data_IF_966398659983
#
_entry.id   IF_966398659983
#
_cell.length_a   1.000
_cell.length_b   1.000
_cell.length_c   1.000
_cell.angle_alpha   90.00
_cell.angle_beta   90.00
_cell.angle_gamma   90.00
#
_symmetry.space_group_name_H-M   'P 1'
#
loop_
_entity.id
_entity.type
_entity.pdbx_description
1 polymer ?
#
# COMPACT_ATOMS: atom_id res chain seq x y z
N UNK A 1 15.41 -17.72 48.13
CA UNK A 1 15.91 -17.23 46.92
C UNK A 1 15.92 -17.74 46.05
N UNK A 2 14.86 -18.20 45.26
CA UNK A 2 15.25 -18.33 43.63
C UNK A 2 15.02 -17.29 42.65
N UNK A 3 16.26 -16.98 42.41
CA UNK A 3 16.69 -16.31 40.64
C UNK A 3 15.93 -17.04 39.64
N UNK A 4 15.13 -16.25 39.28
CA UNK A 4 14.24 -16.19 37.81
C UNK A 4 15.52 -15.72 36.62
N UNK A 5 16.19 -17.08 36.30
CA UNK A 5 17.33 -16.65 34.94
C UNK A 5 16.04 -15.82 33.62
N UNK A 6 15.95 -15.32 33.32
CA UNK A 6 15.36 -14.47 32.25
C UNK A 6 16.47 -14.78 31.23
N UNK A 7 15.71 -16.10 30.72
CA UNK A 7 16.57 -16.30 29.19
C UNK A 7 16.30 -15.40 28.20
N UNK A 8 17.18 -14.77 28.12
CA UNK A 8 17.48 -13.84 26.87
C UNK A 8 17.05 -14.67 25.65
N UNK A 9 15.86 -14.66 25.12
CA UNK A 9 15.01 -15.07 23.84
C UNK A 9 15.64 -13.90 23.15
N UNK A 10 16.00 -14.23 22.01
CA UNK A 10 17.10 -13.69 20.81
C UNK A 10 15.96 -12.68 20.69
N UNK A 11 16.04 -11.52 20.86
CA UNK A 11 15.33 -9.95 20.33
C UNK A 11 15.19 -10.18 18.52
N UNK A 12 14.78 -11.15 17.75
CA UNK A 12 14.57 -10.48 16.41
C UNK A 12 13.88 -9.01 16.48
N UNK A 13 14.69 -7.93 15.79
CA UNK A 13 15.01 -7.00 15.96
C UNK A 13 13.48 -6.14 15.74
N UNK A 14 12.88 -5.70 16.88
CA UNK A 14 11.27 -5.14 16.74
C UNK A 14 11.45 -4.50 15.32
N UNK A 15 12.07 -3.79 14.37
CA UNK A 15 11.97 -4.05 13.43
C UNK A 15 11.94 -4.79 12.14
N UNK A 16 12.39 -5.88 12.32
CA UNK A 16 11.64 -7.02 11.49
C UNK A 16 10.80 -6.98 11.39
N UNK A 17 10.00 -7.22 12.41
CA UNK A 17 8.92 -7.62 12.98
C UNK A 17 7.43 -6.45 12.08
N UNK A 18 8.36 -5.46 12.41
CA UNK A 18 7.39 -4.53 11.52
C UNK A 18 7.07 -4.38 10.10
N UNK A 19 8.53 -4.69 9.70
CA UNK A 19 8.63 -4.67 8.55
C UNK A 19 7.59 -5.86 7.69
N UNK A 20 7.23 -7.17 8.71
CA UNK A 20 7.35 -8.42 7.63
C UNK A 20 5.22 -7.84 7.98
N UNK A 21 5.05 -7.31 9.19
CA UNK A 21 3.61 -7.00 9.62
C UNK A 21 3.32 -5.68 8.72
N UNK A 22 3.76 -4.54 7.88
CA UNK A 22 3.61 -3.64 6.81
C UNK A 22 3.85 -4.53 5.57
N UNK A 23 4.60 -5.18 5.26
CA UNK A 23 4.08 -6.27 4.18
C UNK A 23 3.10 -7.31 3.73
N UNK A 24 2.99 -7.55 4.90
CA UNK A 24 1.42 -8.58 5.35
C UNK A 24 0.02 -7.56 4.94
N UNK A 25 0.41 -5.99 5.36
CA UNK A 25 -0.59 -5.21 5.78
C UNK A 25 -1.05 -4.32 4.10
N UNK A 26 0.19 -4.86 3.43
CA UNK A 26 0.32 -4.05 1.83
C UNK A 26 -0.70 -5.42 1.02
N UNK A 27 0.17 -6.37 1.18
CA UNK A 27 -0.24 -7.82 0.18
C UNK A 27 -2.20 -7.61 0.73
N UNK A 28 -2.62 -7.94 1.44
CA UNK A 28 -4.00 -8.09 2.06
C UNK A 28 -4.93 -6.74 1.13
N UNK A 29 -4.32 -5.33 1.58
CA UNK A 29 -4.46 -4.36 0.65
C UNK A 29 -4.59 -4.43 -0.81
N UNK A 30 -3.45 -5.01 -1.31
CA UNK A 30 -3.72 -5.79 -2.74
C UNK A 30 -4.60 -6.04 -3.04
N UNK A 31 -4.92 -7.20 -2.19
CA UNK A 31 -5.60 -8.32 -2.58
C UNK A 31 -7.32 -7.66 -2.62
N UNK A 32 -7.80 -6.92 -1.51
CA UNK A 32 -8.77 -6.58 -1.63
C UNK A 32 -9.15 -5.05 -2.41
N UNK A 33 -8.20 -4.27 -2.84
CA UNK A 33 -8.50 -2.90 -3.39
C UNK A 33 -8.03 -2.84 -4.35
N UNK A 34 -6.87 -3.33 -5.41
CA UNK A 34 -6.55 -3.49 -6.45
C UNK A 34 -7.23 -2.91 -7.57
N UNK A 35 -8.11 -4.08 -7.87
CA UNK A 35 -9.09 -4.22 -8.59
C UNK A 35 -10.17 -2.71 -8.53
N UNK A 36 -10.94 -2.51 -7.65
CA UNK A 36 -11.48 -1.25 -7.28
C UNK A 36 -10.84 -0.70 -7.76
N UNK A 37 -9.15 -0.39 -7.23
CA UNK A 37 -8.39 0.78 -7.50
C UNK A 37 -8.55 0.96 -9.24
N UNK A 38 -8.12 -0.18 -9.73
CA UNK A 38 -8.04 -0.49 -11.46
C UNK A 38 -9.33 0.70 -11.90
N UNK A 39 -10.44 -0.18 -11.55
CA UNK A 39 -11.44 0.22 -12.32
C UNK A 39 -12.15 1.78 -11.96
N UNK A 40 -11.64 2.09 -11.04
CA UNK A 40 -11.99 3.47 -10.53
C UNK A 40 -10.86 4.67 -11.48
N UNK A 41 -9.76 4.50 -11.69
CA UNK A 41 -8.38 5.26 -12.40
C UNK A 41 -9.05 4.93 -14.08
N UNK A 42 -9.68 4.02 -14.83
CA UNK A 42 -9.76 3.63 -16.26
C UNK A 42 -11.24 4.46 -16.18
N UNK A 43 -12.29 4.52 -15.59
CA UNK A 43 -13.45 5.46 -15.68
C UNK A 43 -13.38 6.62 -15.80
N UNK A 44 -12.45 7.29 -14.81
CA UNK A 44 -11.90 8.82 -14.25
C UNK A 44 -10.65 8.76 -15.37
N UNK A 45 -10.16 8.08 -16.57
CA UNK A 45 -9.47 8.89 -17.46
C UNK A 45 -8.17 8.79 -16.99
N UNK A 46 -7.56 8.11 -15.61
CA UNK A 46 -6.42 8.32 -15.35
C UNK A 46 -5.70 7.38 -15.90
N UNK A 47 -5.10 7.28 -17.09
CA UNK A 47 -4.16 6.42 -17.69
C UNK A 47 -2.82 6.13 -17.35
N UNK A 48 -2.50 7.48 -16.92
CA UNK A 48 -1.06 7.32 -16.29
C UNK A 48 -1.03 6.93 -14.86
N UNK A 49 -1.83 6.71 -14.48
CA UNK A 49 -1.82 5.75 -13.35
C UNK A 49 -1.70 4.29 -13.44
N UNK A 50 -1.73 3.86 -14.51
CA UNK A 50 -1.69 2.71 -14.49
C UNK A 50 0.00 1.50 -14.72
N UNK A 51 0.70 2.69 -15.16
CA UNK A 51 2.14 2.62 -14.61
C UNK A 51 2.30 2.05 -13.04
N UNK A 52 2.26 2.77 -12.29
CA UNK A 52 2.19 2.27 -10.97
C UNK A 52 1.26 1.55 -10.65
N UNK A 53 0.08 1.13 -10.84
CA UNK A 53 -0.34 -0.24 -11.13
C UNK A 53 0.33 -1.34 -11.20
N UNK A 54 0.77 -1.42 -12.32
CA UNK A 54 1.62 -2.23 -13.15
C UNK A 54 2.89 -2.61 -11.80
N UNK A 55 3.30 -1.55 -11.57
CA UNK A 55 4.89 -1.51 -10.30
C UNK A 55 4.53 -2.19 -9.50
N UNK A 56 3.14 -2.11 -8.39
CA UNK A 56 1.85 -2.44 -7.56
C UNK A 56 2.50 -4.13 -7.52
N UNK A 57 1.73 -4.41 -8.90
CA UNK A 57 1.68 -5.91 -8.80
C UNK A 57 2.85 -6.56 -9.29
N UNK A 58 3.57 -5.95 -9.82
CA UNK A 58 5.11 -6.60 -10.12
C UNK A 58 5.82 -6.40 -8.64
N UNK A 59 5.36 -5.87 -7.92
CA UNK A 59 6.21 -6.70 -6.00
C UNK A 59 6.08 -7.61 -5.75
N UNK A 60 7.19 -8.34 -5.68
CA UNK A 60 7.78 -10.23 -5.65
C UNK A 60 8.83 -9.91 -4.38
N UNK A 61 8.93 -10.59 -3.80
CA UNK A 61 10.02 -11.30 -2.72
C UNK A 61 10.05 -12.59 -2.98
N UNK A 62 11.67 -12.95 -3.22
CA UNK A 62 12.41 -14.36 -3.43
C UNK A 62 11.87 -14.81 -2.15
N UNK A 63 11.94 -16.17 -1.67
CA UNK A 63 12.04 -16.72 -0.46
C UNK A 63 13.40 -16.60 0.71
N UNK A 64 14.70 -16.05 -0.28
CA UNK A 64 15.85 -15.56 0.36
C UNK A 64 15.84 -14.21 0.51
N UNK A 65 14.95 -13.61 0.11
CA UNK A 65 14.86 -11.83 0.34
C UNK A 65 15.29 -11.96 2.08
N UNK A 66 16.12 -10.53 1.93
CA UNK A 66 16.54 -10.11 3.48
C UNK A 66 15.55 -9.29 3.95
N UNK A 67 15.81 -8.55 4.95
CA UNK A 67 15.19 -7.24 5.72
C UNK A 67 15.60 -6.02 4.98
N UNK A 68 16.56 -6.35 4.24
CA UNK A 68 17.10 -5.16 3.31
C UNK A 68 15.86 -5.17 2.24
N UNK A 69 16.06 -5.74 1.52
CA UNK A 69 15.28 -6.19 0.09
C UNK A 69 13.55 -5.93 0.37
N UNK A 70 12.98 -5.99 1.70
CA UNK A 70 11.94 -5.75 2.11
C UNK A 70 11.41 -4.71 2.68
N UNK A 71 12.62 -3.91 2.84
CA UNK A 71 12.79 -2.30 2.90
C UNK A 71 12.57 -1.62 1.52
N UNK A 72 13.47 -2.36 0.81
CA UNK A 72 13.64 -1.82 -0.68
C UNK A 72 12.52 -1.89 -1.01
N UNK A 73 11.66 -2.63 -1.31
CA UNK A 73 10.33 -2.98 -1.79
C UNK A 73 9.18 -2.08 -1.41
N UNK A 74 9.42 -2.54 0.43
CA UNK A 74 8.36 -1.47 0.36
C UNK A 74 8.53 0.13 0.68
N UNK A 75 9.68 0.54 0.42
CA UNK A 75 9.81 1.95 -0.63
C UNK A 75 9.96 2.28 -2.30
N UNK A 76 9.62 1.41 -2.53
CA UNK A 76 9.18 0.97 -3.96
C UNK A 76 7.46 1.21 -4.11
N UNK A 77 7.12 0.37 -2.88
CA UNK A 77 5.64 0.44 -2.72
C UNK A 77 5.25 1.56 -2.62
N UNK A 78 5.77 2.72 -1.44
CA UNK A 78 5.24 3.70 -1.45
C UNK A 78 5.20 4.44 -2.01
N UNK A 79 6.40 4.64 -3.10
CA UNK A 79 6.25 5.76 -3.92
C UNK A 79 5.15 6.08 -4.77
N UNK A 80 4.53 4.32 -5.34
CA UNK A 80 3.98 4.11 -6.46
C UNK A 80 1.77 4.68 -5.57
N UNK A 81 1.96 3.71 -4.42
CA UNK A 81 1.07 4.31 -3.35
C UNK A 81 0.86 5.98 -3.35
N UNK A 82 2.01 6.31 -2.98
CA UNK A 82 2.13 7.95 -3.00
C UNK A 82 1.42 8.62 -4.26
N UNK A 83 2.04 8.26 -5.46
CA UNK A 83 1.58 8.85 -6.37
C UNK A 83 0.27 8.43 -6.95
N UNK A 84 -0.78 7.76 -6.77
CA UNK A 84 -1.90 6.87 -6.73
C UNK A 84 -2.76 7.64 -6.24
N UNK A 85 -2.06 8.00 -5.20
CA UNK A 85 -2.85 8.69 -3.85
C UNK A 85 -3.16 10.15 -4.66
N UNK A 86 -1.96 11.01 -5.37
CA UNK A 86 -2.31 12.33 -6.23
C UNK A 86 -3.29 11.98 -6.96
N UNK A 87 -3.23 11.08 -8.28
CA UNK A 87 -4.06 10.58 -8.94
C UNK A 87 -5.44 10.60 -8.34
N UNK A 88 -5.92 9.77 -7.40
CA UNK A 88 -7.24 10.21 -6.42
C UNK A 88 -7.97 11.14 -6.38
N UNK A 89 -6.64 12.21 -5.87
CA UNK A 89 -7.21 13.08 -5.14
C UNK A 89 -7.25 14.54 -5.72
N UNK A 90 -6.41 14.15 -7.26
CA UNK A 90 -6.81 15.18 -8.54
C UNK A 90 -8.21 14.81 -9.34
N UNK A 91 -8.47 13.60 -9.55
CA UNK A 91 -10.13 13.51 -10.29
C UNK A 91 -11.11 14.28 -9.28
N UNK A 92 -12.20 14.92 -10.47
CA UNK A 92 -12.55 15.56 -10.36
C UNK A 92 -14.13 14.69 -10.12
N UNK A 93 -14.87 14.62 -9.86
CA UNK A 93 -16.59 13.08 -9.73
C UNK A 93 -17.03 14.55 -10.83
N UNK A 94 -17.07 15.53 -10.79
CA UNK A 94 -17.71 16.23 -12.13
C UNK A 94 -17.42 15.89 -13.36
N UNK A 95 -15.90 15.94 -13.83
CA UNK A 95 -15.64 16.01 -14.86
C UNK A 95 -15.30 14.27 -15.50
N UNK A 96 -15.82 13.21 -14.61
CA UNK A 96 -16.08 12.23 -15.24
C UNK A 96 -17.00 11.86 -16.12
N UNK A 97 -16.99 11.21 -17.51
CA UNK A 97 -17.66 11.53 -18.43
C UNK A 97 -18.62 10.36 -18.78
N UNK A 98 -17.37 8.96 -18.45
CA UNK A 98 -17.61 7.61 -18.38
C UNK A 98 -19.01 6.62 -17.97
N UNK A 99 -19.80 6.45 -18.78
CA UNK A 99 -21.18 6.23 -18.28
C UNK A 99 -20.86 4.56 -17.15
N UNK A 100 -20.11 4.17 -17.23
CA UNK A 100 -19.76 3.12 -15.75
C UNK A 100 -19.79 3.85 -14.54
N UNK A 101 -19.25 5.11 -14.84
CA UNK A 101 -18.94 5.75 -12.93
C UNK A 101 -20.31 5.60 -12.71
N UNK A 102 -20.13 5.10 -11.58
CA UNK A 102 -21.28 5.26 -9.99
C UNK A 102 -21.91 6.63 -10.00
N UNK A 103 -23.12 6.44 -9.60
CA UNK A 103 -23.97 7.33 -9.05
C UNK A 103 -23.12 8.21 -7.68
N UNK A 104 -22.37 7.34 -6.78
CA UNK A 104 -21.88 7.90 -5.65
C UNK A 104 -20.01 7.55 -6.07
N UNK A 105 -19.31 7.82 -6.92
CA UNK A 105 -18.34 8.04 -7.24
C UNK A 105 -17.18 9.18 -6.41
N UNK A 106 -18.26 9.90 -6.14
CA UNK A 106 -17.63 11.28 -4.88
C UNK A 106 -17.31 10.19 -3.60
N UNK A 107 -17.56 9.15 -3.18
CA UNK A 107 -17.85 8.71 -2.42
C UNK A 107 -16.76 7.54 -2.40
N UNK A 108 -16.73 6.83 -3.70
CA UNK A 108 -15.47 5.69 -3.57
C UNK A 108 -14.10 6.59 -3.88
N UNK A 109 -14.30 7.91 -4.54
CA UNK A 109 -13.07 8.60 -4.07
C UNK A 109 -12.24 8.74 -3.12
N UNK A 110 -13.45 9.24 -2.46
CA UNK A 110 -12.72 9.27 -0.80
C UNK A 110 -12.39 8.16 -0.37
N UNK A 111 -13.33 7.39 -0.27
CA UNK A 111 -12.82 6.05 0.30
C UNK A 111 -11.32 5.30 -0.31
N UNK A 112 -11.41 5.36 -1.23
CA UNK A 112 -10.27 4.85 -1.98
C UNK A 112 -8.78 5.75 -1.73
N UNK A 113 -9.20 6.78 -1.57
CA UNK A 113 -7.68 7.84 -1.24
C UNK A 113 -7.78 7.84 0.01
N UNK A 114 -9.07 7.58 0.95
CA UNK A 114 -8.11 7.21 2.42
C UNK A 114 -7.44 6.04 2.58
N UNK A 115 -8.16 4.96 1.67
CA UNK A 115 -7.22 3.37 1.81
C UNK A 115 -5.74 3.60 1.48
N UNK A 116 -5.56 4.42 0.42
CA UNK A 116 -4.02 4.63 0.21
C UNK A 116 -3.74 5.32 1.28
N UNK A 117 -3.95 6.21 1.37
CA UNK A 117 -3.14 7.20 2.88
C UNK A 117 -2.91 6.34 3.85
N UNK A 118 -3.96 5.43 4.20
CA UNK A 118 -3.36 4.54 5.30
C UNK A 118 -2.51 3.60 5.22
N UNK A 119 -2.35 2.94 4.15
CA UNK A 119 -1.20 2.32 3.36
C UNK A 119 0.19 3.20 3.72
N UNK A 120 -0.36 4.06 2.91
CA UNK A 120 1.27 4.51 2.55
C UNK A 120 1.55 5.20 4.52
N UNK A 121 1.08 5.82 4.97
CA UNK A 121 1.67 5.99 6.87
C UNK A 121 2.05 4.61 7.47
N UNK A 122 0.95 3.54 7.15
CA UNK A 122 1.68 2.03 7.80
C UNK A 122 2.82 2.04 7.11
N UNK A 123 3.43 1.62 6.03
CA UNK A 123 4.77 1.79 5.48
C UNK A 123 5.53 2.70 5.84
N UNK A 124 5.23 4.04 5.84
CA UNK A 124 6.06 4.74 5.80
C UNK A 124 6.75 4.73 8.03
N UNK A 125 6.00 4.53 8.53
CA UNK A 125 6.03 4.04 9.67
C UNK A 125 7.04 2.95 10.08
N UNK A 126 6.66 1.87 9.13
CA UNK A 126 7.47 0.94 9.32
C UNK A 126 9.13 0.74 8.69
N UNK A 127 9.29 1.44 7.79
CA UNK A 127 10.32 2.25 7.28
C UNK A 127 11.42 3.07 8.05
N UNK A 128 10.63 4.00 8.83
CA UNK A 128 11.29 4.58 10.35
C UNK A 128 11.87 4.21 11.03
N UNK A 129 11.39 2.35 11.55
CA UNK A 129 11.97 1.32 12.16
C UNK A 129 13.48 0.87 11.34
#
# INVERSE_FOLDING_TARGET
>A
MNSIILTHVAASDQGEFILDAALDRLGAWLDVEMGSLEELLEISGCGDAKEDITVLRGLHLEAASTPTDTRRMLKRAQVSLERLTEYVWTISPDAVVDARAPTDLDAWLRWSGARLQDTVVTISRALEC
#
